data_IF_594159813229
#
_entry.id   IF_594159813229
#
_cell.length_a   1.000
_cell.length_b   1.000
_cell.length_c   1.000
_cell.angle_alpha   90.00
_cell.angle_beta   90.00
_cell.angle_gamma   90.00
#
_symmetry.space_group_name_H-M   'P 1'
#
loop_
_entity.id
_entity.type
_entity.pdbx_description
1 polymer ?
#
# COMPACT_ATOMS: atom_id res chain seq x y z
N UNK A 1 0.47 -2.21 13.59
CA UNK A 1 -0.50 -1.46 13.30
C UNK A 1 -0.47 -0.76 14.11
N UNK A 2 -0.72 0.67 14.01
CA UNK A 2 -1.31 2.34 15.04
C UNK A 2 -2.38 1.32 15.64
N UNK A 3 -2.20 1.40 16.54
CA UNK A 3 -3.31 1.55 18.27
C UNK A 3 -4.87 2.13 17.48
N UNK A 4 -4.45 3.87 17.50
CA UNK A 4 -5.92 4.04 17.17
C UNK A 4 -6.49 3.77 15.97
N UNK A 5 -6.15 3.24 15.20
CA UNK A 5 -6.79 2.57 13.95
C UNK A 5 -7.00 1.64 13.90
N UNK A 6 -6.49 0.44 14.76
CA UNK A 6 -7.18 -0.72 15.36
C UNK A 6 -8.56 -0.35 15.82
N UNK A 7 -8.64 0.55 16.82
CA UNK A 7 -9.54 0.81 18.04
C UNK A 7 -10.58 1.06 16.75
N UNK A 8 -10.34 2.26 15.63
CA UNK A 8 -11.44 2.78 14.90
C UNK A 8 -11.83 1.87 14.19
N UNK A 9 -10.75 0.19 12.98
CA UNK A 9 -11.32 -0.63 12.88
C UNK A 9 -12.57 -1.39 13.54
N UNK A 10 -12.05 -1.48 15.08
CA UNK A 10 -13.02 -2.59 15.64
C UNK A 10 -14.16 -1.52 15.72
N UNK A 11 -14.38 -0.17 15.80
CA UNK A 11 -15.59 0.25 16.50
C UNK A 11 -16.75 0.76 14.87
N UNK A 12 -15.60 -0.38 13.81
CA UNK A 12 -16.41 -0.19 12.45
C UNK A 12 -16.53 -1.88 12.34
N UNK A 13 -16.84 -2.43 13.84
CA UNK A 13 -16.63 -4.17 12.94
C UNK A 13 -16.08 -5.07 13.14
N UNK A 14 -14.76 -4.59 12.28
CA UNK A 14 -13.63 -5.14 11.90
C UNK A 14 -13.07 -6.55 12.83
N UNK A 15 -13.35 -7.84 12.54
CA UNK A 15 -13.13 -9.16 13.34
C UNK A 15 -11.81 -9.17 12.70
N UNK A 16 -10.42 -9.33 13.94
CA UNK A 16 -9.16 -9.15 13.76
C UNK A 16 -8.76 -11.19 14.06
N UNK A 17 -7.66 -11.69 12.98
CA UNK A 17 -7.06 -13.17 13.41
C UNK A 17 -6.35 -12.94 15.07
N UNK A 18 -6.58 -13.55 15.65
CA UNK A 18 -5.61 -13.68 17.07
C UNK A 18 -4.52 -13.60 16.83
N UNK A 19 -4.07 -12.61 17.79
CA UNK A 19 -2.89 -12.21 17.70
C UNK A 19 -1.97 -11.27 16.80
N UNK A 20 -2.72 -11.37 15.78
CA UNK A 20 -2.07 -10.23 14.54
C UNK A 20 -2.89 -9.22 14.37
N UNK A 21 -2.32 -7.78 13.46
CA UNK A 21 -3.32 -7.18 12.81
C UNK A 21 -3.82 -7.49 11.33
N UNK A 22 -4.04 -8.82 11.21
CA UNK A 22 -4.83 -9.07 9.84
C UNK A 22 -6.54 -9.20 10.80
N UNK A 23 -6.95 -8.54 9.29
CA UNK A 23 -8.06 -8.47 9.41
C UNK A 23 -8.77 -10.00 8.59
N UNK A 24 -10.15 -10.52 9.53
CA UNK A 24 -10.64 -11.36 8.42
C UNK A 24 -11.77 -10.62 8.06
N UNK A 25 -12.54 -9.97 8.49
CA UNK A 25 -13.95 -9.69 7.58
C UNK A 25 -14.30 -8.45 8.46
N UNK A 26 -15.50 -8.12 8.12
CA UNK A 26 -16.24 -7.17 9.37
C UNK A 26 -17.91 -7.49 8.87
N UNK A 27 -17.91 -8.82 10.09
CA UNK A 27 -19.27 -9.39 10.28
C UNK A 27 -20.08 -10.12 9.02
N UNK A 28 -19.60 -10.10 8.00
CA UNK A 28 -19.94 -11.38 6.68
C UNK A 28 -19.21 -12.07 6.14
N UNK A 29 -18.00 -12.91 6.04
CA UNK A 29 -17.10 -13.39 5.27
C UNK A 29 -17.58 -13.82 4.22
N UNK A 30 -18.76 -14.28 4.06
CA UNK A 30 -19.13 -15.34 2.66
C UNK A 30 -19.21 -14.22 2.20
N UNK A 31 -20.32 -13.15 2.81
CA UNK A 31 -20.95 -11.96 1.84
C UNK A 31 -19.68 -11.18 1.29
N UNK A 32 -18.59 -10.78 1.87
CA UNK A 32 -17.55 -10.22 1.76
C UNK A 32 -16.94 -10.98 0.32
N UNK A 33 -16.52 -11.91 0.62
CA UNK A 33 -15.85 -12.59 -0.41
C UNK A 33 -17.27 -12.59 -2.23
N UNK A 34 -18.34 -12.87 -2.09
CA UNK A 34 -19.40 -12.67 -2.83
C UNK A 34 -19.03 -11.27 -3.35
N UNK A 35 -18.76 -10.35 -2.82
CA UNK A 35 -18.97 -8.72 -3.06
C UNK A 35 -17.75 -8.18 -3.65
N UNK A 36 -16.30 -9.20 -3.29
CA UNK A 36 -15.06 -8.52 -4.19
C UNK A 36 -15.14 -9.14 -5.62
N UNK A 37 -16.46 -10.35 -5.93
CA UNK A 37 -16.61 -10.73 -7.68
C UNK A 37 -17.58 -10.40 -8.17
N UNK A 38 -18.13 -8.62 -7.57
CA UNK A 38 -19.30 -8.29 -8.75
C UNK A 38 -19.57 -6.99 -8.10
N UNK A 39 -19.00 -6.56 -6.55
CA UNK A 39 -19.13 -4.98 -6.05
C UNK A 39 -17.96 -4.17 -5.81
N UNK A 40 -17.90 -3.23 -5.27
CA UNK A 40 -16.56 -2.40 -4.62
C UNK A 40 -16.46 -2.72 -3.75
N UNK A 41 -15.50 -2.73 -2.73
CA UNK A 41 -15.16 -3.62 -1.69
C UNK A 41 -13.69 -2.51 -1.28
N UNK A 42 -14.02 -2.26 -0.18
CA UNK A 42 -12.66 -1.49 0.98
C UNK A 42 -11.69 -2.03 1.78
N UNK A 43 -11.00 -2.18 1.48
CA UNK A 43 -9.89 -4.02 2.74
C UNK A 43 -9.21 -2.66 2.97
N UNK A 44 -8.36 -2.70 4.51
CA UNK A 44 -7.64 -2.29 5.15
C UNK A 44 -6.35 -3.26 4.61
N UNK A 45 -4.96 -2.79 4.12
CA UNK A 45 -4.32 -3.89 3.66
C UNK A 45 -3.06 -3.93 4.78
N UNK A 46 -3.48 -4.78 5.94
CA UNK A 46 -2.69 -4.73 7.01
C UNK A 46 -1.65 -5.08 6.95
N UNK A 47 -1.62 -6.37 6.27
CA UNK A 47 -0.59 -7.28 5.62
C UNK A 47 0.33 -6.63 5.23
N UNK A 48 0.95 -5.34 4.69
CA UNK A 48 1.66 -4.47 3.93
C UNK A 48 2.22 -3.73 4.77
N UNK A 49 3.74 -3.25 4.58
CA UNK A 49 4.63 -2.15 5.34
C UNK A 49 4.72 -1.36 4.08
N UNK A 50 5.26 -0.28 4.46
CA UNK A 50 5.23 0.99 3.81
C UNK A 50 7.17 1.23 4.12
N UNK A 51 7.83 1.65 3.48
CA UNK A 51 9.15 1.95 4.01
C UNK A 51 9.41 3.21 2.69
N UNK A 52 10.27 4.34 3.36
CA UNK A 52 10.41 5.36 2.72
C UNK A 52 11.94 5.45 2.02
N UNK A 53 12.48 5.56 1.18
CA UNK A 53 14.03 6.38 0.92
C UNK A 53 14.13 7.66 0.17
N UNK A 54 14.82 8.31 1.45
CA UNK A 54 14.65 9.55 0.61
C UNK A 54 15.93 10.11 0.72
N UNK A 55 16.59 11.42 0.34
CA UNK A 55 17.88 11.86 0.37
C UNK A 55 18.41 11.97 -1.07
N UNK A 56 19.78 12.71 -1.29
CA UNK A 56 20.24 12.99 -2.68
C UNK A 56 20.61 11.85 -3.55
N UNK A 57 21.06 10.48 -2.69
CA UNK A 57 20.95 9.29 -3.03
C UNK A 57 20.36 8.54 -3.42
N UNK A 58 19.02 8.41 -2.85
CA UNK A 58 18.09 7.64 -2.47
C UNK A 58 18.03 6.92 -4.05
N UNK A 59 18.00 7.58 -5.41
CA UNK A 59 17.49 6.93 -6.69
C UNK A 59 18.83 5.82 -6.95
N UNK A 60 19.76 6.38 -6.88
CA UNK A 60 20.81 5.49 -7.40
C UNK A 60 21.28 4.50 -6.83
N UNK A 61 21.28 4.71 -4.95
CA UNK A 61 21.12 3.40 -4.16
C UNK A 61 20.36 2.28 -4.50
N UNK A 62 18.52 2.88 -4.20
CA UNK A 62 17.42 1.82 -4.55
C UNK A 62 18.25 1.07 -6.40
N UNK A 63 18.39 1.54 -7.31
CA UNK A 63 18.88 1.40 -8.78
C UNK A 63 19.96 0.31 -8.48
N UNK A 64 21.06 0.55 -7.13
CA UNK A 64 21.88 -0.31 -7.13
C UNK A 64 21.73 -1.82 -6.50
N UNK A 65 20.40 -1.65 -5.31
CA UNK A 65 20.03 -2.50 -4.55
C UNK A 65 18.62 -3.74 -5.31
N UNK A 66 17.96 -3.10 -6.04
CA UNK A 66 16.99 -3.43 -6.88
C UNK A 66 17.08 -4.19 -8.27
N UNK A 67 16.35 -5.16 -8.67
CA UNK A 67 16.15 -5.80 -9.98
C UNK A 67 15.42 -4.69 -11.22
N UNK A 68 14.62 -3.49 -10.67
CA UNK A 68 14.38 -3.07 -11.97
C UNK A 68 15.20 -1.47 -12.20
N UNK A 69 14.68 -0.95 -13.03
CA UNK A 69 15.09 0.67 -13.05
C UNK A 69 14.60 1.81 -12.56
N UNK A 70 15.13 1.35 -11.20
CA UNK A 70 14.88 2.44 -10.48
C UNK A 70 15.08 4.25 -11.45
N UNK A 71 16.14 4.30 -12.17
CA UNK A 71 16.34 5.88 -12.76
C UNK A 71 15.68 5.95 -13.12
N UNK A 72 14.71 5.50 -14.64
CA UNK A 72 13.39 5.97 -15.06
C UNK A 72 12.50 5.68 -14.78
N UNK A 73 12.06 5.43 -13.19
CA UNK A 73 11.01 5.25 -12.30
C UNK A 73 10.13 7.07 -13.00
N UNK A 74 9.48 7.27 -13.18
CA UNK A 74 8.52 8.93 -13.52
C UNK A 74 7.68 8.91 -12.35
N UNK A 75 7.46 9.92 -12.46
CA UNK A 75 6.78 10.33 -10.88
C UNK A 75 5.21 10.01 -10.75
N UNK A 76 4.87 9.28 -12.09
CA UNK A 76 3.38 9.33 -12.15
C UNK A 76 3.42 7.52 -12.44
N UNK A 77 4.29 7.23 -12.16
CA UNK A 77 4.86 5.69 -12.76
C UNK A 77 4.98 5.60 -11.18
N UNK A 78 3.99 3.90 -10.95
CA UNK A 78 4.41 2.68 -10.12
C UNK A 78 4.93 1.63 -11.11
N UNK A 79 5.71 1.06 -10.25
CA UNK A 79 6.77 -0.64 -10.76
C UNK A 79 6.84 -1.31 -9.83
N UNK A 80 6.97 -2.80 -10.20
CA UNK A 80 7.83 -3.75 -9.20
C UNK A 80 8.55 -3.96 -9.60
N UNK A 81 9.57 -4.16 -8.00
CA UNK A 81 11.07 -4.69 -8.44
C UNK A 81 11.13 -5.50 -7.26
N UNK A 82 12.23 -6.29 -7.14
CA UNK A 82 12.41 -7.00 -6.39
C UNK A 82 14.41 -6.89 -5.62
N UNK A 83 14.17 -7.49 -4.18
CA UNK A 83 15.38 -7.28 -3.80
C UNK A 83 16.18 -8.88 -4.04
N UNK A 84 17.34 -9.46 -4.45
CA UNK A 84 17.90 -10.53 -4.74
C UNK A 84 19.14 -10.66 -3.91
N UNK A 85 19.62 -11.49 -3.52
CA UNK A 85 20.71 -11.64 -2.64
C UNK A 85 21.69 -11.81 -4.38
N UNK A 86 23.14 -11.86 -4.29
CA UNK A 86 24.19 -12.18 -5.56
C UNK A 86 23.83 -13.89 -5.66
N UNK A 87 23.69 -14.43 -5.31
CA UNK A 87 22.85 -15.75 -5.42
C UNK A 87 21.92 -15.54 -6.78
N UNK A 88 21.30 -14.72 -6.89
CA UNK A 88 19.70 -14.45 -7.67
C UNK A 88 18.04 -15.04 -7.11
N UNK A 89 18.71 -15.05 -5.43
CA UNK A 89 17.67 -15.18 -4.40
C UNK A 89 16.87 -14.39 -4.09
N UNK A 90 15.46 -14.24 -4.38
CA UNK A 90 14.39 -13.24 -4.12
C UNK A 90 14.64 -12.85 -2.30
N UNK A 91 14.74 -12.07 -2.30
CA UNK A 91 14.54 -11.48 -0.45
C UNK A 91 13.47 -10.74 -0.23
N UNK A 92 12.94 -9.96 -0.54
CA UNK A 92 11.47 -9.13 -0.92
C UNK A 92 11.25 -8.70 -2.16
N UNK A 93 9.85 -8.38 -2.64
CA UNK A 93 9.57 -7.92 -3.68
C UNK A 93 8.93 -6.75 -3.14
N UNK A 94 8.56 -5.60 -4.00
CA UNK A 94 8.23 -4.15 -3.62
C UNK A 94 7.20 -3.50 -5.00
N UNK A 95 6.24 -2.90 -4.31
CA UNK A 95 5.56 -2.35 -5.02
C UNK A 95 6.51 -0.47 -5.18
N UNK A 96 7.06 -0.23 -5.90
CA UNK A 96 7.59 1.28 -6.08
C UNK A 96 6.91 2.34 -6.57
N UNK A 97 6.60 3.47 -6.31
CA UNK A 97 6.65 5.02 -6.35
C UNK A 97 7.39 5.91 -5.82
N UNK A 98 6.86 7.30 -6.84
CA UNK A 98 7.91 8.67 -6.21
C UNK A 98 6.95 9.14 -5.65
N UNK A 99 7.22 10.02 -4.72
CA UNK A 99 6.68 11.45 -4.38
C UNK A 99 7.50 11.72 -3.79
N UNK A 100 7.24 13.46 -4.69
CA UNK A 100 8.11 14.23 -4.84
C UNK A 100 9.41 13.89 -5.15
N UNK A 101 10.56 13.87 -4.75
CA UNK A 101 12.09 13.14 -4.52
C UNK A 101 12.37 12.18 -3.69
N UNK A 102 11.06 11.59 -2.91
CA UNK A 102 11.53 10.31 -2.08
C UNK A 102 10.74 9.09 -2.98
N UNK A 103 11.28 8.28 -2.34
CA UNK A 103 10.98 6.65 -3.12
C UNK A 103 9.55 6.38 -1.77
N UNK A 104 8.85 5.19 -2.55
CA UNK A 104 7.81 4.65 -1.45
C UNK A 104 7.82 3.44 -1.92
N UNK A 105 7.79 2.26 -1.10
CA UNK A 105 8.51 1.25 -0.90
C UNK A 105 7.11 0.65 -0.16
N UNK A 106 6.45 -0.52 -0.59
CA UNK A 106 5.49 -1.51 -0.01
C UNK A 106 6.25 -2.70 -0.68
N UNK A 107 5.78 -3.22 0.80
CA UNK A 107 6.81 -4.71 0.95
C UNK A 107 5.77 -5.80 1.86
N UNK A 108 5.84 -6.77 1.96
CA UNK A 108 5.01 -7.92 3.01
C UNK A 108 5.36 -7.28 4.69
N UNK A 109 4.58 -7.02 5.09
CA UNK A 109 4.81 -6.48 6.47
C UNK A 109 5.95 -7.37 7.64
N UNK A 110 5.74 -8.60 7.16
CA UNK A 110 6.03 -9.83 8.08
C UNK A 110 7.99 -9.45 7.69
N UNK A 111 8.20 -9.18 6.75
CA UNK A 111 9.77 -9.02 5.46
C UNK A 111 9.80 -7.57 6.18
N UNK A 112 9.05 -6.54 6.79
CA UNK A 112 9.53 -4.97 6.38
C UNK A 112 10.82 -4.66 7.52
N UNK A 113 11.06 -5.04 8.43
CA UNK A 113 11.31 -5.10 9.46
C UNK A 113 13.22 -5.81 9.29
N UNK A 114 12.70 -6.71 8.63
CA UNK A 114 14.19 -7.30 8.51
C UNK A 114 14.91 -6.39 6.94
N UNK A 115 14.18 -6.49 6.24
CA UNK A 115 14.02 -6.19 4.75
C UNK A 115 15.06 -4.63 5.19
N UNK A 116 14.34 -3.44 5.95
CA UNK A 116 14.85 -2.15 6.04
C UNK A 116 16.07 -1.89 6.98
N UNK A 117 16.36 -2.92 8.11
CA UNK A 117 17.28 -3.29 8.66
C UNK A 117 18.61 -3.80 7.90
N UNK A 118 18.17 -4.23 7.04
CA UNK A 118 19.17 -5.17 6.11
C UNK A 118 19.67 -4.18 4.49
N UNK A 119 19.04 -2.95 4.48
CA UNK A 119 18.77 -2.35 3.31
C UNK A 119 20.07 -1.07 4.05
N UNK A 120 19.87 -0.61 5.23
CA UNK A 120 20.32 0.30 6.11
C UNK A 120 21.93 -0.22 6.09
N UNK A 121 22.22 -1.51 6.36
CA UNK A 121 23.46 -1.38 5.91
C UNK A 121 23.94 -1.27 4.82
N UNK A 122 23.71 -1.53 3.52
CA UNK A 122 24.20 -0.80 2.58
C UNK A 122 24.00 0.54 2.06
N UNK A 123 23.85 1.47 2.54
CA UNK A 123 23.58 2.67 2.85
C UNK A 123 25.12 3.05 2.92
N UNK A 124 26.13 2.61 3.93
CA UNK A 124 27.20 3.08 3.86
C UNK A 124 27.39 4.87 4.03
N UNK A 125 27.80 5.46 3.33
CA UNK A 125 28.50 6.53 3.18
C UNK A 125 27.65 7.62 1.82
N UNK A 126 26.39 6.70 1.32
CA UNK A 126 25.48 7.60 0.69
C UNK A 126 24.48 8.41 1.38
N UNK A 127 23.96 9.44 0.91
CA UNK A 127 23.15 10.17 1.49
C UNK A 127 21.85 10.22 1.41
N UNK A 128 21.31 8.94 2.12
CA UNK A 128 20.20 7.98 2.05
C UNK A 128 19.67 7.97 3.12
N UNK A 129 18.58 8.40 3.68
CA UNK A 129 17.71 7.88 4.87
C UNK A 129 16.40 7.00 4.52
N UNK A 130 16.31 5.74 5.65
CA UNK A 130 15.36 4.93 4.79
C UNK A 130 14.19 4.86 6.22
N UNK A 131 13.43 4.77 6.22
CA UNK A 131 12.06 5.05 7.41
C UNK A 131 11.03 4.27 7.09
N UNK A 132 10.68 3.65 8.53
CA UNK A 132 9.18 2.37 8.73
C UNK A 132 8.33 3.49 8.19
N UNK A 133 7.16 3.94 7.55
CA UNK A 133 6.25 4.90 7.45
C UNK A 133 4.61 3.86 7.91
N UNK A 134 4.77 3.12 8.35
CA UNK A 134 3.74 1.43 8.29
C UNK A 134 2.77 2.34 9.63
N UNK A 135 3.15 2.97 10.45
CA UNK A 135 2.81 3.18 11.79
C UNK A 135 1.87 4.65 11.54
N UNK A 136 2.49 5.67 10.70
CA UNK A 136 2.01 7.10 10.09
C UNK A 136 1.12 7.05 9.03
N UNK A 137 1.34 5.77 8.32
CA UNK A 137 1.04 6.15 6.63
C UNK A 137 0.34 4.66 6.15
N UNK A 138 -0.99 4.29 6.18
CA UNK A 138 -1.45 3.32 6.25
C UNK A 138 -1.92 3.24 4.78
N UNK A 139 -2.14 1.48 4.42
CA UNK A 139 -2.66 0.77 2.90
C UNK A 139 -4.53 0.75 3.12
N UNK A 140 -5.22 1.23 2.54
CA UNK A 140 -6.07 0.59 1.44
C UNK A 140 -6.35 0.53 0.28
N UNK A 141 -7.15 -1.33 0.37
CA UNK A 141 -7.20 -1.48 -1.29
C UNK A 141 -8.71 -1.17 -1.59
N UNK A 142 -8.59 -0.60 -2.60
CA UNK A 142 -10.22 -0.52 -2.89
C UNK A 142 -10.32 -0.99 -4.61
N UNK A 143 -11.06 -1.67 -4.52
CA UNK A 143 -11.62 -2.94 -6.05
C UNK A 143 -13.38 -2.94 -6.58
N UNK A 144 -12.98 -2.94 -7.39
CA UNK A 144 -14.64 -3.13 -8.00
C UNK A 144 -15.25 -2.15 -8.96
N UNK A 145 -16.47 -2.61 -9.38
CA UNK A 145 -16.82 -1.51 -10.72
C UNK A 145 -16.92 -0.19 -10.77
N UNK A 146 -17.43 0.43 -8.92
CA UNK A 146 -17.82 1.68 -8.81
C UNK A 146 -16.27 2.53 -8.07
N UNK A 147 -15.09 1.35 -7.80
CA UNK A 147 -13.82 2.19 -7.58
C UNK A 147 -13.35 3.76 -8.06
N UNK A 148 -13.26 4.02 -9.46
CA UNK A 148 -13.05 4.89 -9.80
C UNK A 148 -13.84 6.02 -9.54
N UNK A 149 -15.02 5.80 -9.17
CA UNK A 149 -16.46 6.84 -8.57
C UNK A 149 -15.98 6.82 -7.28
N UNK A 150 -16.04 6.04 -6.28
CA UNK A 150 -15.85 6.17 -4.94
C UNK A 150 -14.35 6.99 -5.04
N UNK A 151 -13.43 6.72 -5.54
CA UNK A 151 -12.00 7.88 -5.70
C UNK A 151 -12.65 9.15 -5.89
N UNK A 152 -13.31 9.73 -6.74
CA UNK A 152 -13.62 10.87 -7.43
C UNK A 152 -14.73 11.61 -6.39
N UNK A 153 -15.96 10.59 -5.58
CA UNK A 153 -16.64 11.39 -4.77
C UNK A 153 -15.89 11.47 -3.17
N UNK A 154 -15.04 10.75 -2.88
CA UNK A 154 -13.82 11.29 -1.85
C UNK A 154 -12.92 12.80 -2.09
N UNK A 155 -13.30 13.20 -3.30
CA UNK A 155 -12.35 13.94 -3.59
C UNK A 155 -10.58 13.28 -3.94
N UNK A 156 -10.49 12.77 -4.45
CA UNK A 156 -9.07 11.71 -4.99
C UNK A 156 -9.02 12.03 -6.19
N UNK A 157 -7.83 12.13 -7.03
CA UNK A 157 -7.70 12.36 -8.67
C UNK A 157 -7.62 10.35 -8.76
N UNK A 158 -8.20 9.87 -9.60
CA UNK A 158 -8.08 8.33 -10.47
C UNK A 158 -6.92 8.51 -11.16
N UNK A 159 -5.81 7.80 -11.06
CA UNK A 159 -4.56 7.36 -11.69
C UNK A 159 -5.56 6.69 -13.24
N UNK A 160 -5.12 7.26 -14.23
CA UNK A 160 -5.75 6.95 -15.78
C UNK A 160 -5.32 5.79 -16.00
N UNK A 161 -4.41 5.17 -15.81
CA UNK A 161 -3.66 3.48 -16.21
C UNK A 161 -3.22 3.43 -15.24
N UNK A 162 -3.19 1.32 -15.31
CA UNK A 162 -2.65 0.31 -14.60
C UNK A 162 -0.92 1.00 -14.48
N UNK A 163 -0.65 0.69 -13.47
CA UNK A 163 1.17 0.68 -12.84
C UNK A 163 1.03 2.57 -13.00
N UNK A 164 0.24 3.18 -12.30
CA UNK A 164 0.27 4.86 -12.14
C UNK A 164 -0.15 5.45 -11.00
N UNK A 165 0.42 6.46 -10.70
CA UNK A 165 0.11 7.03 -8.88
C UNK A 165 -0.53 8.67 -9.63
N UNK A 166 -1.18 9.26 -8.61
CA UNK A 166 -1.55 10.03 -7.96
C UNK A 166 -0.82 10.41 -6.89
N UNK A 167 -0.44 11.43 -6.68
CA UNK A 167 -0.01 11.92 -5.58
C UNK A 167 -0.48 13.34 -4.77
N UNK A 168 -1.17 13.23 -3.61
CA UNK A 168 -1.13 14.36 -2.82
C UNK A 168 -0.62 14.92 -1.79
N UNK A 169 -0.96 15.84 -0.90
CA UNK A 169 0.39 15.56 0.59
C UNK A 169 -0.14 14.71 1.43
N UNK A 170 -1.18 14.17 1.59
CA UNK A 170 -1.95 13.37 2.65
C UNK A 170 -2.21 11.87 2.06
N UNK A 171 -2.45 11.82 0.87
CA UNK A 171 -2.98 11.04 -0.14
C UNK A 171 -2.29 10.01 -0.89
N UNK A 172 -2.26 8.90 -1.26
CA UNK A 172 -1.31 9.00 -2.58
C UNK A 172 -2.74 6.97 -3.18
N UNK A 173 -2.64 7.74 -4.51
CA UNK A 173 -3.77 6.36 -5.37
C UNK A 173 -2.41 6.16 -6.31
N UNK A 174 -2.80 4.86 -5.77
CA UNK A 174 -2.19 3.92 -7.10
C UNK A 174 -2.89 2.93 -7.74
N UNK A 175 -2.91 3.07 -9.01
CA UNK A 175 -3.46 1.90 -9.77
C UNK A 175 -2.59 0.48 -10.16
N UNK A 176 -3.41 -0.20 -9.79
CA UNK A 176 -2.93 -1.86 -9.98
C UNK A 176 -2.80 -1.71 -11.57
N UNK A 177 -4.40 -2.34 -11.43
CA UNK A 177 -5.12 -2.47 -12.93
C UNK A 177 -6.56 -1.80 -13.04
N UNK A 178 -7.39 -2.32 -13.65
CA UNK A 178 -8.84 -1.76 -14.19
C UNK A 178 -9.50 -1.75 -12.78
N UNK A 179 -9.71 -0.60 -12.40
CA UNK A 179 -10.86 -0.20 -10.72
C UNK A 179 -10.10 -1.32 -9.82
N UNK A 180 -8.72 -1.39 -9.39
CA UNK A 180 -8.13 -2.06 -8.05
C UNK A 180 -6.94 -0.86 -7.96
N UNK A 181 -7.36 0.04 -6.95
CA UNK A 181 -6.32 0.48 -6.21
C UNK A 181 -5.68 0.36 -5.02
N UNK A 182 -4.59 1.00 -4.62
CA UNK A 182 -4.03 0.95 -3.21
C UNK A 182 -3.95 2.36 -2.87
N UNK A 183 -4.25 2.96 -1.78
CA UNK A 183 -4.77 4.33 -1.64
C UNK A 183 -3.51 4.39 -0.31
N UNK A 184 -2.56 4.71 -0.44
CA UNK A 184 -1.53 5.18 1.01
C UNK A 184 -2.07 6.50 1.54
N UNK A 185 -2.33 6.28 2.99
CA UNK A 185 -3.01 7.72 3.22
C UNK A 185 -2.25 8.08 4.72
N UNK A 186 -2.06 9.33 5.42
CA UNK A 186 -1.46 9.58 6.14
C UNK A 186 -2.75 9.09 7.14
N UNK A 187 -2.40 9.07 8.78
CA UNK A 187 -3.60 8.56 9.78
C UNK A 187 -4.74 10.01 10.17
N UNK A 188 -4.48 10.70 9.92
CA UNK A 188 -5.18 11.83 9.78
C UNK A 188 -6.40 12.12 8.90
N UNK A 189 -5.74 12.05 7.76
CA UNK A 189 -6.92 11.54 7.00
C UNK A 189 -8.11 10.67 6.98
N UNK A 190 -7.32 9.16 7.13
CA UNK A 190 -7.85 7.95 6.68
C UNK A 190 -9.06 8.10 7.41
N UNK A 191 -9.63 8.24 9.04
CA UNK A 191 -11.03 8.69 8.92
C UNK A 191 -12.30 9.09 8.45
N UNK A 192 -11.98 10.26 7.81
CA UNK A 192 -12.50 11.18 6.93
C UNK A 192 -12.90 10.22 5.60
N UNK A 193 -11.40 9.98 5.37
CA UNK A 193 -11.53 9.09 3.89
C UNK A 193 -12.45 7.94 3.91
N UNK A 194 -12.39 6.40 5.16
CA UNK A 194 -12.96 6.07 5.25
C UNK A 194 -14.38 5.84 5.17
N UNK A 195 -15.07 6.93 5.77
CA UNK A 195 -16.50 7.45 5.85
C UNK A 195 -16.70 7.67 4.50
N UNK A 196 -16.22 8.64 3.39
CA UNK A 196 -16.23 8.84 2.26
C UNK A 196 -16.21 7.74 1.20
N UNK A 197 -15.43 6.67 0.98
CA UNK A 197 -14.97 5.69 0.14
C UNK A 197 -16.34 4.59 1.16
N UNK A 198 -16.79 4.05 2.16
CA UNK A 198 -17.53 3.24 2.72
C UNK A 198 -18.95 3.49 1.85
N UNK A 199 -19.37 4.86 1.51
CA UNK A 199 -20.31 5.65 1.03
C UNK A 199 -21.34 4.12 -0.52
N UNK A 200 -19.75 3.74 -1.28
CA UNK A 200 -20.02 3.18 -2.82
C UNK A 200 -19.26 1.84 -2.14
N UNK A 201 -18.16 1.57 -1.44
CA UNK A 201 -17.65 0.34 -1.30
C UNK A 201 -17.92 -0.27 0.02
N UNK A 202 -18.35 -1.64 -0.21
CA UNK A 202 -18.29 -2.73 1.10
C UNK A 202 -17.05 -2.83 2.06
N UNK A 203 -17.10 -2.29 3.08
CA UNK A 203 -15.78 -3.26 4.07
C UNK A 203 -15.87 -4.22 4.20
N UNK A 204 -14.67 -4.70 3.74
CA UNK A 204 -13.59 -6.38 3.69
C UNK A 204 -12.65 -7.03 4.02
N UNK A 205 -12.74 -7.68 4.47
CA UNK A 205 -11.19 -8.35 4.91
C UNK A 205 -10.64 -8.99 4.32
N UNK A 206 -9.22 -9.38 4.77
CA UNK A 206 -7.80 -9.57 3.83
C UNK A 206 -7.98 -10.29 2.56
N UNK A 207 -8.96 -11.79 3.07
CA UNK A 207 -9.48 -12.72 2.43
C UNK A 207 -9.84 -12.41 1.28
N UNK A 208 -10.74 -11.32 1.15
CA UNK A 208 -11.35 -10.59 0.14
C UNK A 208 -10.66 -10.13 -0.61
N UNK A 209 -9.36 -9.28 -0.71
CA UNK A 209 -8.47 -8.92 -1.43
C UNK A 209 -7.52 -9.99 -1.78
N UNK A 210 -7.24 -10.74 -1.24
CA UNK A 210 -6.22 -11.87 -1.76
C UNK A 210 -7.14 -13.21 -3.38
N UNK A 211 -8.06 -12.89 -2.59
CA UNK A 211 -9.31 -13.43 -3.53
C UNK A 211 -8.90 -13.07 -4.96
N UNK A 212 -9.15 -11.63 -5.52
CA UNK A 212 -8.78 -10.48 -6.39
C UNK A 212 -7.02 -10.81 -7.26
N UNK A 213 -6.54 -11.82 -6.64
CA UNK A 213 -5.42 -12.14 -7.31
C UNK A 213 -4.83 -13.37 -7.70
N UNK A 214 -5.58 -14.25 -7.56
CA UNK A 214 -6.58 -15.70 -8.32
C UNK A 214 -6.75 -15.51 -9.89
#
# INVERSE_FOLDING_TARGET
MNPNWRSFLESAEAVFKDDSDEILNFGDASGELQAAGSRTILVPLTHLGLIEASGDDAKAFLHSQFTSDINHLGAEQVQHSAWCTAKGRMQASFLAWREAEDFQLVVSGDLEAAVLKRLQMFVLRSKVSLRNLTASRLLLGLAGPQAAEALGDAGLPCPLAPMTTTTGHQVSVIALEANRYIIAATMEALPALWHKLTLKARPAGLPAWRWLDI
#
